data_IF_143768641551
#
_entry.id   IF_143768641551
#
_cell.length_a   1.000
_cell.length_b   1.000
_cell.length_c   1.000
_cell.angle_alpha   90.00
_cell.angle_beta   90.00
_cell.angle_gamma   90.00
#
_symmetry.space_group_name_H-M   'P 1'
#
loop_
_entity.id
_entity.type
_entity.pdbx_description
1 polymer ?
#
# COMPACT_ATOMS: atom_id res chain seq x y z
N UNK A 1 1.41 7.87 5.21
CA UNK A 1 1.05 7.09 6.31
C UNK A 1 1.45 7.87 7.60
N UNK A 2 0.36 7.19 8.96
CA UNK A 2 1.11 7.48 10.84
C UNK A 2 -0.03 7.75 11.05
N UNK A 3 -1.25 7.66 10.65
CA UNK A 3 -2.24 8.72 11.67
C UNK A 3 -3.46 7.49 11.89
N UNK A 4 -2.93 6.53 11.41
CA UNK A 4 -4.34 5.49 11.49
C UNK A 4 -3.28 4.33 11.79
N UNK A 5 -3.76 3.36 12.72
CA UNK A 5 -2.97 1.98 12.93
C UNK A 5 -3.84 0.67 11.69
N UNK A 6 -2.75 0.08 11.16
CA UNK A 6 -2.78 -0.75 10.41
C UNK A 6 -3.71 -0.79 9.06
N UNK A 7 -3.34 0.49 8.60
CA UNK A 7 -3.40 0.86 6.99
C UNK A 7 -2.35 1.36 6.52
N UNK A 8 -0.79 0.84 6.78
CA UNK A 8 0.36 1.76 6.53
C UNK A 8 0.35 0.51 5.26
N UNK A 9 0.82 1.09 4.54
CA UNK A 9 1.27 0.82 2.91
C UNK A 9 1.98 2.18 2.51
N UNK A 10 3.55 1.76 1.87
CA UNK A 10 4.38 2.30 1.29
C UNK A 10 4.68 2.00 0.21
N UNK A 11 5.10 2.59 -1.34
CA UNK A 11 5.38 2.27 -2.44
C UNK A 11 6.48 3.38 -2.26
N UNK A 12 7.94 2.36 -3.05
CA UNK A 12 8.73 2.79 -3.62
C UNK A 12 9.34 2.26 -5.10
N UNK A 13 9.73 3.27 -5.80
CA UNK A 13 10.44 2.86 -7.35
C UNK A 13 11.93 2.98 -7.03
N UNK A 14 12.09 1.72 -7.37
CA UNK A 14 13.99 1.65 -7.41
C UNK A 14 14.50 0.56 -8.53
N UNK A 15 15.16 0.92 -9.37
CA UNK A 15 15.42 0.81 -10.85
C UNK A 15 14.58 0.43 -11.40
N UNK A 16 13.70 0.84 -11.63
CA UNK A 16 12.48 1.04 -12.44
C UNK A 16 11.30 -0.17 -11.98
N UNK A 17 11.60 -0.63 -10.97
CA UNK A 17 10.60 -1.39 -10.25
C UNK A 17 9.76 -0.83 -9.13
N UNK A 18 8.76 -0.97 -9.05
CA UNK A 18 7.70 -0.59 -7.82
C UNK A 18 7.33 -1.47 -6.94
N UNK A 19 8.29 -1.37 -5.80
CA UNK A 19 8.18 -2.13 -4.86
C UNK A 19 7.45 -1.72 -3.43
N UNK A 20 6.05 -2.67 -2.91
CA UNK A 20 5.17 -1.79 -1.96
C UNK A 20 5.84 -2.37 -0.66
N UNK A 21 5.51 -1.95 0.06
CA UNK A 21 6.08 -2.30 1.63
C UNK A 21 5.02 -2.15 2.76
N UNK A 22 4.55 -4.08 2.92
CA UNK A 22 3.15 -3.69 3.66
C UNK A 22 1.97 -3.31 2.82
N UNK A 23 0.97 -3.91 3.05
CA UNK A 23 -0.52 -3.56 3.00
C UNK A 23 -1.50 -3.74 4.45
N UNK A 24 -1.76 -3.74 5.25
CA UNK A 24 -2.53 -3.42 6.45
C UNK A 24 -3.46 -3.15 5.91
N UNK A 25 -4.44 -3.95 7.12
CA UNK A 25 -5.97 -3.89 7.31
C UNK A 25 -6.40 -3.28 8.72
N UNK A 26 -7.07 -2.10 8.74
CA UNK A 26 -8.04 -1.58 10.01
C UNK A 26 -9.02 -2.92 10.15
N UNK A 27 -8.82 -3.18 11.57
CA UNK A 27 -9.87 -4.56 11.59
C UNK A 27 -11.44 -3.80 12.86
N UNK A 28 -11.29 -2.62 12.81
CA UNK A 28 -12.37 -1.86 13.07
C UNK A 28 -13.59 -1.34 12.63
N UNK A 29 -12.92 -1.81 10.98
CA UNK A 29 -13.77 -1.49 9.89
C UNK A 29 -14.44 -2.94 9.22
N UNK A 30 -15.37 -3.30 8.63
CA UNK A 30 -15.95 -4.77 8.02
C UNK A 30 -16.02 -3.98 6.78
N UNK A 31 -15.99 -2.78 6.36
CA UNK A 31 -16.20 -2.43 4.67
C UNK A 31 -14.98 -1.96 4.30
N UNK A 32 -15.17 -1.57 3.13
CA UNK A 32 -13.48 -0.87 2.11
C UNK A 32 -12.74 -0.12 3.07
N UNK A 33 -13.50 0.48 4.17
CA UNK A 33 -12.73 1.34 4.62
C UNK A 33 -11.54 0.71 5.79
N UNK A 34 -11.42 -0.76 5.87
CA UNK A 34 -10.35 -1.13 6.64
C UNK A 34 -8.80 -1.05 5.66
N UNK A 35 -9.31 -0.90 4.25
CA UNK A 35 -8.16 -1.01 3.59
C UNK A 35 -7.43 0.52 3.24
N UNK A 36 -6.09 0.44 3.06
CA UNK A 36 -5.65 2.04 2.48
C UNK A 36 -6.42 2.05 1.24
N UNK A 37 -6.40 3.18 1.51
CA UNK A 37 -6.38 4.56 0.25
C UNK A 37 -5.32 4.06 -1.30
N UNK A 38 -5.62 3.07 -2.00
CA UNK A 38 -4.65 3.09 -3.21
C UNK A 38 -4.80 4.05 -4.36
N UNK A 39 -5.73 5.17 -4.08
CA UNK A 39 -5.31 6.35 -5.33
C UNK A 39 -4.22 6.95 -5.62
N UNK A 40 -3.08 7.01 -3.91
CA UNK A 40 -1.76 7.24 -4.48
C UNK A 40 -1.31 6.11 -5.34
N UNK A 41 -1.52 4.93 -5.21
CA UNK A 41 -0.66 3.86 -5.35
C UNK A 41 -0.81 3.36 -7.20
N UNK A 42 -2.22 3.87 -7.46
CA UNK A 42 -2.62 3.75 -8.82
C UNK A 42 -2.65 4.79 -9.60
N UNK A 43 -1.24 5.07 -10.16
CA UNK A 43 -1.08 6.19 -11.43
C UNK A 43 -0.80 6.14 -12.64
N UNK A 44 -1.82 6.35 -13.49
CA UNK A 44 -1.84 6.20 -14.83
C UNK A 44 -0.44 6.45 -15.89
N UNK A 45 -0.18 5.22 -16.25
CA UNK A 45 1.04 5.32 -16.55
C UNK A 45 2.35 4.85 -16.01
N UNK A 46 2.33 4.31 -14.36
CA UNK A 46 2.83 3.75 -13.80
C UNK A 46 3.16 2.30 -14.03
N UNK A 47 4.35 1.54 -13.72
CA UNK A 47 4.32 0.34 -14.29
C UNK A 47 3.39 -0.20 -13.37
N UNK A 48 3.04 -1.78 -13.32
CA UNK A 48 2.51 -2.18 -11.92
C UNK A 48 3.54 -2.64 -10.99
N UNK A 49 3.00 -2.81 -9.54
CA UNK A 49 3.80 -3.41 -8.63
C UNK A 49 4.31 -4.32 -8.66
N UNK A 50 6.09 -4.72 -9.16
CA UNK A 50 6.69 -5.68 -9.34
C UNK A 50 7.55 -6.30 -7.93
N UNK A 51 6.80 -6.58 -7.24
CA UNK A 51 6.81 -6.71 -5.95
C UNK A 51 5.87 -6.63 -4.45
N UNK A 52 5.88 -7.24 -3.55
CA UNK A 52 5.17 -6.49 -2.36
C UNK A 52 5.91 -7.40 -1.18
N UNK A 53 6.12 -6.82 -0.33
CA UNK A 53 7.33 -7.01 0.89
C UNK A 53 6.40 -7.17 1.85
N UNK A 54 5.93 -8.20 2.47
CA UNK A 54 5.15 -8.11 3.71
C UNK A 54 6.71 -8.53 5.04
N UNK A 55 6.75 -7.05 6.09
CA UNK A 55 7.23 -7.29 7.49
C UNK A 55 6.87 -7.91 8.33
N UNK A 56 7.02 -8.78 9.52
CA UNK A 56 6.74 -9.11 10.78
C UNK A 56 5.88 -8.01 11.55
#
# INVERSE_FOLDING_TARGET
>A
AGQEVGKSCAVVTMGGKRIMFDCGMHMAYQDLRRYPDFSSVLRPGEPPIACVIITH
#
